data_IF_764856308190
#
_entry.id   IF_764856308190
#
_cell.length_a   1.000
_cell.length_b   1.000
_cell.length_c   1.000
_cell.angle_alpha   90.00
_cell.angle_beta   90.00
_cell.angle_gamma   90.00
#
_symmetry.space_group_name_H-M   'P 1'
#
loop_
_entity.id
_entity.type
_entity.pdbx_description
1 polymer ?
#
# COMPACT_ATOMS: atom_id res chain seq x y z
N UNK A 1 -5.91 -13.90 -15.04
CA UNK A 1 -4.61 -13.89 -14.56
C UNK A 1 -5.20 -13.63 -12.85
N UNK A 2 -5.28 -14.41 -11.76
CA UNK A 2 -5.81 -14.03 -10.69
C UNK A 2 -4.58 -13.80 -9.49
N UNK A 3 -4.92 -12.39 -9.08
CA UNK A 3 -4.10 -11.18 -8.52
C UNK A 3 -4.79 -10.68 -7.02
N UNK A 4 -3.89 -10.64 -6.04
CA UNK A 4 -4.05 -10.63 -4.41
C UNK A 4 -3.47 -9.03 -4.43
N UNK A 5 -4.45 -8.40 -3.83
CA UNK A 5 -4.19 -6.81 -3.33
C UNK A 5 -4.19 -6.66 -2.08
N UNK A 6 -3.42 -6.31 -1.44
CA UNK A 6 -3.62 -5.76 -0.02
C UNK A 6 -2.85 -4.15 0.48
N UNK A 7 -4.26 -3.69 1.24
CA UNK A 7 -3.93 -2.18 1.11
C UNK A 7 -3.87 -2.21 2.97
N UNK A 8 -3.02 -1.59 3.27
CA UNK A 8 -2.98 -1.13 4.81
C UNK A 8 -3.46 -0.54 5.17
N UNK A 9 -3.95 0.47 6.13
CA UNK A 9 -4.06 1.58 6.66
C UNK A 9 -4.62 1.98 7.72
N UNK A 10 -3.41 2.51 9.08
CA UNK A 10 -3.99 2.25 10.45
C UNK A 10 -4.00 0.84 10.75
N UNK A 11 -5.59 0.65 11.96
CA UNK A 11 -5.57 -0.38 12.00
C UNK A 11 -6.57 -1.51 11.27
N UNK A 12 -6.59 -1.01 9.42
CA UNK A 12 -7.28 -1.78 8.91
C UNK A 12 -6.46 -2.56 7.97
N UNK A 13 -7.03 -3.40 7.22
CA UNK A 13 -6.50 -3.77 5.97
C UNK A 13 -7.72 -3.99 5.13
N UNK A 14 -7.55 -4.26 3.46
CA UNK A 14 -8.33 -4.05 2.81
C UNK A 14 -7.81 -5.50 1.87
N UNK A 15 -8.62 -6.72 1.59
CA UNK A 15 -7.87 -7.46 0.48
C UNK A 15 -9.10 -7.43 -0.55
N UNK A 16 -8.18 -7.71 -1.43
CA UNK A 16 -9.24 -7.86 -3.24
C UNK A 16 -8.55 -8.90 -3.90
N UNK A 17 -9.20 -9.76 -4.44
CA UNK A 17 -9.26 -10.43 -5.55
C UNK A 17 -9.94 -9.77 -7.25
N UNK A 18 -8.85 -10.19 -8.19
CA UNK A 18 -9.27 -10.30 -9.29
C UNK A 18 -8.88 -11.15 -10.10
N UNK A 19 -9.31 -11.17 -11.63
CA UNK A 19 -8.97 -12.34 -12.35
C UNK A 19 -8.14 -11.12 -13.85
N UNK A 20 -8.22 -9.99 -13.88
CA UNK A 20 -7.18 -9.10 -14.72
C UNK A 20 -8.74 -8.71 -15.18
N UNK A 21 -9.92 -8.63 -14.94
CA UNK A 21 -11.07 -7.38 -15.83
C UNK A 21 -12.14 -7.85 -14.64
N UNK A 22 -12.19 -8.69 -13.77
CA UNK A 22 -13.44 -8.56 -12.79
C UNK A 22 -13.04 -9.04 -11.26
N UNK A 23 -13.67 -7.74 -10.46
CA UNK A 23 -12.81 -8.27 -8.86
C UNK A 23 -13.96 -8.45 -8.50
N UNK A 24 -13.34 -9.93 -8.39
CA UNK A 24 -14.66 -10.95 -7.35
C UNK A 24 -14.55 -11.37 -5.60
N UNK A 25 -13.76 -10.51 -5.11
CA UNK A 25 -13.42 -10.65 -3.84
C UNK A 25 -12.95 -9.05 -3.29
N UNK A 26 -13.52 -8.43 -2.50
CA UNK A 26 -13.29 -6.97 -1.85
C UNK A 26 -14.14 -6.99 -0.20
N UNK A 27 -12.84 -7.24 0.80
CA UNK A 27 -13.19 -7.28 2.08
C UNK A 27 -12.17 -6.32 2.68
N UNK A 28 -12.91 -5.24 3.83
CA UNK A 28 -12.52 -4.70 4.39
C UNK A 28 -12.61 -5.23 5.95
N UNK A 29 -11.11 -5.22 6.66
CA UNK A 29 -11.29 -5.76 7.66
C UNK A 29 -10.57 -4.41 8.76
N UNK A 30 -11.02 -4.19 10.02
CA UNK A 30 -11.18 -3.25 10.72
C UNK A 30 -10.39 -4.41 12.40
N UNK A 31 -9.34 -4.09 12.87
CA UNK A 31 -8.91 -4.79 14.01
C UNK A 31 -8.62 -3.66 15.20
N UNK A 32 -8.60 -4.17 16.36
CA UNK A 32 -8.64 -3.54 17.28
C UNK A 32 -6.72 -2.95 17.41
N UNK A 33 -6.23 -2.33 18.59
CA UNK A 33 -5.44 -2.51 18.62
C UNK A 33 -4.60 -3.37 18.70
N UNK A 34 -3.19 -3.90 17.85
CA UNK A 34 -1.95 -4.98 18.30
C UNK A 34 -2.59 -5.96 17.33
N UNK A 35 -4.09 -6.05 16.55
CA UNK A 35 -3.99 -7.69 16.14
C UNK A 35 -3.74 -7.83 14.92
N UNK A 36 -3.11 -7.17 13.90
CA UNK A 36 -3.18 -7.47 12.39
C UNK A 36 -1.96 -8.48 12.27
N UNK A 37 -1.01 -8.93 13.07
CA UNK A 37 -0.19 -9.74 13.05
C UNK A 37 -0.61 -11.11 13.19
N UNK A 38 -2.10 -11.50 13.96
CA UNK A 38 -2.17 -12.98 14.44
C UNK A 38 -3.81 -13.16 13.11
N UNK A 39 -4.27 -11.53 12.64
CA UNK A 39 -5.56 -11.52 12.16
C UNK A 39 -5.51 -11.80 10.68
N UNK A 40 -4.40 -11.44 10.22
CA UNK A 40 -4.30 -11.12 8.83
C UNK A 40 -4.24 -12.75 8.06
N UNK A 41 -2.99 -13.65 9.11
CA UNK A 41 -3.25 -14.96 8.40
C UNK A 41 -3.98 -15.68 7.68
N UNK A 42 -4.95 -15.42 9.39
CA UNK A 42 -5.92 -16.38 9.46
C UNK A 42 -7.46 -15.85 8.35
N UNK A 43 -6.90 -14.62 7.66
CA UNK A 43 -8.18 -13.93 7.23
C UNK A 43 -7.62 -14.31 5.33
N UNK A 44 -6.03 -14.31 5.27
CA UNK A 44 -5.88 -14.54 4.11
C UNK A 44 -5.99 -16.01 3.63
N UNK A 45 -5.77 -16.83 4.90
CA UNK A 45 -6.03 -18.61 4.25
C UNK A 45 -7.53 -18.76 4.37
N UNK A 46 -8.61 -18.03 4.72
CA UNK A 46 -9.62 -17.82 4.36
C UNK A 46 -10.11 -17.51 2.76
N UNK A 47 -9.86 -16.81 2.41
CA UNK A 47 -9.65 -15.79 1.19
C UNK A 47 -9.42 -16.80 0.03
N UNK A 48 -7.64 -17.05 0.22
CA UNK A 48 -7.20 -17.49 -0.91
C UNK A 48 -7.28 -19.14 -1.22
N UNK A 49 -8.12 -19.74 -0.31
CA UNK A 49 -8.21 -20.98 -0.37
C UNK A 49 -8.01 -21.64 -1.47
N UNK A 50 -8.90 -21.09 -2.22
CA UNK A 50 -9.42 -22.03 -3.31
C UNK A 50 -8.58 -21.12 -4.90
N UNK A 51 -7.77 -20.08 -4.77
CA UNK A 51 -6.93 -19.71 -5.38
C UNK A 51 -6.07 -19.73 -5.78
N UNK A 52 -5.49 -19.97 -7.20
CA UNK A 52 -4.09 -20.25 -7.62
C UNK A 52 -3.46 -18.88 -8.02
N UNK A 53 -2.95 -18.05 -7.51
CA UNK A 53 -2.48 -16.27 -8.08
C UNK A 53 -1.36 -16.66 -8.75
N UNK A 54 -1.53 -15.26 -9.16
CA UNK A 54 -0.58 -14.96 -9.79
C UNK A 54 0.69 -13.78 -9.87
N UNK A 55 -0.06 -13.34 -9.32
CA UNK A 55 0.78 -11.95 -8.08
C UNK A 55 0.33 -11.46 -7.02
N UNK A 56 0.42 -10.39 -6.36
CA UNK A 56 0.54 -10.38 -5.34
C UNK A 56 0.31 -8.66 -5.49
N UNK A 57 -0.40 -7.68 -5.38
CA UNK A 57 -0.25 -6.12 -5.26
C UNK A 57 -0.36 -5.59 -3.90
N UNK A 58 0.79 -4.73 -3.36
CA UNK A 58 0.73 -4.01 -2.51
C UNK A 58 1.01 -2.52 -2.11
N UNK A 59 0.51 -1.75 -1.16
CA UNK A 59 1.29 -0.86 -0.95
C UNK A 59 2.47 -0.25 0.01
N UNK A 60 3.75 0.30 -0.19
CA UNK A 60 4.81 0.32 0.47
C UNK A 60 4.67 1.43 1.21
N UNK A 61 3.84 2.30 1.25
CA UNK A 61 3.53 3.40 2.11
C UNK A 61 3.55 4.91 1.38
N UNK A 62 3.81 5.86 2.03
CA UNK A 62 3.56 5.78 3.69
C UNK A 62 2.49 6.00 4.45
N UNK A 63 2.73 5.42 5.59
CA UNK A 63 1.49 5.03 6.24
C UNK A 63 1.96 4.47 7.89
N UNK A 64 1.14 3.43 8.53
CA UNK A 64 1.12 3.24 9.58
C UNK A 64 2.57 1.92 9.54
N UNK A 65 3.00 2.50 10.96
CA UNK A 65 4.52 1.69 10.57
C UNK A 65 4.71 0.69 10.79
N UNK A 66 4.05 0.27 11.99
CA UNK A 66 3.67 -1.09 12.30
C UNK A 66 3.18 -2.32 11.01
N UNK A 67 1.62 -1.54 10.36
CA UNK A 67 0.90 -2.65 9.53
C UNK A 67 1.82 -2.86 8.01
N UNK A 68 2.31 -1.55 8.01
CA UNK A 68 3.11 -1.74 7.03
C UNK A 68 4.03 -3.12 7.00
N UNK A 69 5.22 -2.86 8.02
CA UNK A 69 5.83 -3.74 8.56
C UNK A 69 5.49 -5.42 8.22
N UNK A 70 4.37 -5.54 8.82
CA UNK A 70 3.65 -6.63 9.14
C UNK A 70 3.56 -7.32 7.79
N UNK A 71 2.59 -6.08 6.71
CA UNK A 71 1.84 -6.55 5.87
C UNK A 71 3.00 -6.86 4.73
N UNK A 72 4.43 -6.48 5.05
CA UNK A 72 5.36 -6.64 3.76
C UNK A 72 5.76 -7.59 4.03
N UNK A 73 5.97 -8.18 5.81
CA UNK A 73 7.06 -9.52 6.10
C UNK A 73 6.15 -10.42 6.02
N UNK A 74 4.93 -10.35 5.68
CA UNK A 74 3.96 -11.73 5.34
C UNK A 74 3.33 -11.76 3.84
N UNK A 75 3.59 -11.08 3.06
CA UNK A 75 3.75 -10.92 1.86
C UNK A 75 5.52 -11.53 1.08
N UNK A 76 5.66 -11.23 1.60
CA UNK A 76 7.40 -11.71 1.13
C UNK A 76 7.55 -13.50 1.69
N UNK A 77 6.80 -13.99 2.74
CA UNK A 77 6.64 -15.18 2.59
C UNK A 77 5.58 -15.71 2.35
N UNK A 78 4.55 -15.15 1.75
CA UNK A 78 3.67 -15.75 0.75
C UNK A 78 4.11 -16.19 -0.46
N UNK A 79 4.59 -14.63 -1.33
CA UNK A 79 5.38 -14.89 -2.40
C UNK A 79 6.47 -15.96 -2.71
N UNK A 80 7.50 -15.58 -1.37
CA UNK A 80 8.47 -17.07 -1.22
C UNK A 80 8.19 -18.50 -2.00
N UNK A 81 7.14 -18.53 -0.55
CA UNK A 81 6.18 -19.52 -0.99
C UNK A 81 5.10 -20.37 -2.07
N UNK A 82 5.40 -19.76 -2.97
CA UNK A 82 4.14 -19.52 -3.73
C UNK A 82 5.13 -19.26 -5.38
N UNK A 83 5.83 -18.57 -5.42
CA UNK A 83 7.06 -18.41 -6.21
C UNK A 83 6.52 -17.48 -7.02
N UNK A 84 5.80 -16.59 -6.60
CA UNK A 84 4.53 -15.80 -8.03
C UNK A 84 5.67 -13.82 -7.52
N UNK A 85 5.48 -13.39 -8.21
CA UNK A 85 6.04 -12.11 -7.96
C UNK A 85 4.96 -10.93 -7.44
N UNK A 86 5.71 -9.73 -6.22
CA UNK A 86 4.75 -8.60 -5.61
C UNK A 86 4.76 -7.55 -6.49
N UNK A 87 4.29 -6.80 -6.66
CA UNK A 87 3.94 -5.70 -7.35
C UNK A 87 3.51 -4.57 -6.07
N UNK A 88 4.01 -3.42 -6.03
CA UNK A 88 4.03 -2.60 -5.15
C UNK A 88 3.81 -1.34 -5.68
N UNK A 89 3.44 -0.55 -4.88
CA UNK A 89 2.74 0.79 -5.10
C UNK A 89 2.75 1.79 -3.77
N UNK A 90 3.15 3.28 -3.98
CA UNK A 90 3.31 3.69 -2.97
C UNK A 90 1.67 4.64 -2.47
N UNK A 91 1.81 5.11 -1.17
CA UNK A 91 0.52 5.25 -1.19
C UNK A 91 0.43 7.13 -1.80
N UNK A 92 1.61 7.48 -2.26
CA UNK A 92 1.17 8.27 -2.68
C UNK A 92 0.44 8.50 -4.36
N UNK A 93 0.80 7.30 -5.06
CA UNK A 93 0.81 7.10 -6.28
C UNK A 93 -0.93 6.60 -6.33
N UNK A 94 -1.30 5.94 -5.50
CA UNK A 94 -2.75 5.83 -5.23
C UNK A 94 -3.47 6.49 -4.95
N UNK A 95 -3.19 7.31 -3.95
CA UNK A 95 -3.69 8.48 -3.74
C UNK A 95 -3.87 9.53 -5.09
N UNK A 96 -3.16 9.88 -5.71
CA UNK A 96 -2.80 10.65 -7.09
C UNK A 96 -3.36 9.74 -8.07
N UNK A 97 -3.42 8.81 -8.64
CA UNK A 97 -4.76 8.37 -9.30
C UNK A 97 -6.05 8.01 -8.48
N UNK A 98 -6.31 7.51 -7.49
CA UNK A 98 -7.45 7.83 -7.41
C UNK A 98 -7.60 8.82 -7.12
N UNK A 99 -7.74 10.18 -6.84
CA UNK A 99 -8.22 11.33 -7.29
C UNK A 99 -7.65 12.14 -8.49
N UNK A 100 -7.25 11.47 -9.64
CA UNK A 100 -7.13 11.95 -10.79
C UNK A 100 -6.13 13.04 -10.63
N UNK A 101 -5.37 13.13 -9.37
CA UNK A 101 -4.52 14.50 -9.31
C UNK A 101 -3.09 14.69 -10.37
N UNK A 102 -3.80 15.91 -11.28
CA UNK A 102 -2.86 15.97 -11.94
C UNK A 102 -1.46 16.93 -11.73
N UNK A 103 -1.95 18.19 -10.82
CA UNK A 103 -1.40 19.10 -10.12
C UNK A 103 -1.26 19.33 -8.80
N UNK A 104 -0.65 19.86 -8.17
CA UNK A 104 -0.77 20.14 -6.76
C UNK A 104 0.32 19.42 -5.48
N UNK A 105 -0.14 19.74 -3.96
CA UNK A 105 0.65 18.63 -3.26
C UNK A 105 -0.34 17.21 -2.74
N UNK A 106 -0.07 16.75 -2.21
CA UNK A 106 -0.49 15.32 -1.65
C UNK A 106 0.41 15.01 -0.55
N UNK A 107 -0.34 15.35 1.17
CA UNK A 107 0.36 15.05 2.12
C UNK A 107 -0.46 14.02 3.11
N UNK A 108 0.55 13.43 3.66
CA UNK A 108 -0.29 12.50 4.66
C UNK A 108 -0.27 12.89 6.20
N UNK A 109 -1.73 13.12 6.32
CA UNK A 109 -1.61 13.89 7.93
C UNK A 109 -0.97 12.81 8.48
N UNK A 110 -0.56 12.59 9.67
CA UNK A 110 -0.03 11.83 11.16
C UNK A 110 0.15 12.88 12.06
N UNK A 111 0.37 12.65 13.18
CA UNK A 111 0.84 13.60 14.57
C UNK A 111 2.14 14.20 14.85
N UNK A 112 2.86 13.82 13.36
CA UNK A 112 4.26 14.33 13.51
C UNK A 112 3.90 16.28 13.12
N UNK A 113 4.84 16.68 13.23
CA UNK A 113 5.20 18.37 12.89
C UNK A 113 5.49 18.72 11.42
N UNK A 114 6.39 17.35 10.67
CA UNK A 114 6.64 17.53 8.81
C UNK A 114 5.44 16.30 8.89
N UNK A 115 4.81 16.60 8.05
CA UNK A 115 4.30 15.63 6.92
C UNK A 115 5.14 15.32 5.80
N UNK A 116 5.25 13.78 5.74
CA UNK A 116 6.00 13.44 4.44
C UNK A 116 4.51 13.88 3.51
N UNK A 117 5.17 14.82 2.27
CA UNK A 117 4.05 15.24 1.38
C UNK A 117 5.04 14.81 -0.16
N UNK A 118 4.24 14.98 -1.61
CA UNK A 118 4.88 15.01 -2.77
C UNK A 118 3.65 16.13 -3.22
N UNK A 119 4.72 16.74 -4.09
CA UNK A 119 3.95 17.72 -5.13
C UNK A 119 3.92 16.53 -6.36
N UNK A 120 2.61 17.01 -6.94
CA UNK A 120 2.28 16.16 -8.03
C UNK A 120 2.31 17.70 -10.03
N UNK A 121 3.14 17.22 -10.49
CA UNK A 121 2.86 18.12 -11.70
C UNK A 121 3.05 17.16 -13.10
N UNK A 122 2.04 18.07 -13.59
CA UNK A 122 1.42 17.05 -15.18
C UNK A 122 1.66 15.32 -14.77
N UNK A 123 0.76 15.50 -13.63
CA UNK A 123 0.36 13.82 -13.53
C UNK A 123 1.62 13.47 -12.68
N UNK A 124 2.75 13.24 -12.64
CA UNK A 124 3.54 13.13 -12.63
C UNK A 124 4.26 13.46 -10.97
N UNK A 125 4.45 12.41 -9.91
CA UNK A 125 5.11 12.71 -8.46
C UNK A 125 6.60 13.01 -8.81
N UNK A 126 7.09 14.36 -7.91
CA UNK A 126 7.62 14.34 -7.96
C UNK A 126 8.65 14.12 -6.65
N UNK A 127 10.19 14.54 -6.18
CA UNK A 127 10.45 13.75 -5.05
C UNK A 127 9.97 14.19 -3.65
N UNK A 128 9.98 13.19 -2.74
CA UNK A 128 9.23 13.49 -1.66
C UNK A 128 9.69 14.75 -0.66
N UNK A 129 8.76 15.44 -0.19
CA UNK A 129 9.09 17.00 0.55
C UNK A 129 8.67 16.89 1.89
N UNK A 130 8.99 17.54 2.70
CA UNK A 130 8.90 17.73 4.34
C UNK A 130 7.72 18.87 3.94
N UNK A 131 6.03 19.29 4.63
CA UNK A 131 5.24 20.34 4.84
C UNK A 131 5.29 20.04 6.34
N UNK A 132 4.97 21.70 6.96
CA UNK A 132 5.22 21.87 8.12
C UNK A 132 3.31 21.68 8.54
N UNK A 133 3.10 20.77 9.54
CA UNK A 133 1.36 20.01 9.50
C UNK A 133 0.77 21.40 9.82
N UNK A 134 0.75 22.97 10.57
CA UNK A 134 0.13 23.68 10.74
C UNK A 134 0.15 24.69 9.96
N UNK A 135 1.01 24.34 8.23
CA UNK A 135 0.44 25.47 6.92
C UNK A 135 -0.26 24.44 5.96
N UNK A 136 -0.76 23.51 6.78
CA UNK A 136 -1.72 22.18 5.99
C UNK A 136 -3.24 22.89 6.30
N UNK A 137 -3.83 23.77 5.57
CA UNK A 137 -5.10 24.16 6.09
C UNK A 137 -5.97 23.33 5.44
N UNK A 138 -7.73 23.32 6.06
CA UNK A 138 -8.55 22.64 6.18
C UNK A 138 -9.36 22.16 5.00
N UNK A 139 -8.94 22.90 3.62
CA UNK A 139 -9.42 22.61 2.52
C UNK A 139 -9.03 21.42 2.33
N UNK A 140 -8.09 20.69 2.58
CA UNK A 140 -7.67 19.55 1.82
C UNK A 140 -8.53 18.46 1.43
N UNK A 141 -8.93 17.83 0.53
CA UNK A 141 -9.12 16.36 0.40
C UNK A 141 -8.83 15.48 1.14
N UNK A 142 -9.86 15.26 2.68
CA UNK A 142 -9.12 13.61 3.59
C UNK A 142 -10.06 12.56 2.32
N UNK A 143 -8.87 11.66 2.44
CA UNK A 143 -10.25 10.53 1.84
C UNK A 143 -10.86 9.73 3.21
N UNK A 144 -12.67 9.85 3.05
CA UNK A 144 -13.16 8.94 3.90
C UNK A 144 -12.57 7.76 3.66
N UNK A 145 -13.33 6.73 4.45
CA UNK A 145 -13.40 5.29 4.60
C UNK A 145 -13.91 4.52 3.53
N UNK A 146 -14.72 5.59 2.25
CA UNK A 146 -14.75 5.04 1.40
C UNK A 146 -13.60 5.11 -0.28
N UNK A 147 -12.92 6.30 0.29
CA UNK A 147 -11.79 6.36 -0.42
C UNK A 147 -11.19 5.24 -0.35
N UNK A 148 -10.54 4.85 0.68
CA UNK A 148 -9.71 3.62 0.59
C UNK A 148 -10.35 2.51 0.66
N UNK A 149 -11.51 2.04 0.37
CA UNK A 149 -11.59 0.49 -0.31
C UNK A 149 -11.24 1.23 -2.17
N UNK A 150 -11.44 2.10 -2.38
CA UNK A 150 -11.46 3.10 -4.19
C UNK A 150 -9.33 2.54 -4.20
N UNK A 151 -9.16 3.05 -3.23
CA UNK A 151 -7.62 3.20 -3.03
C UNK A 151 -7.30 1.48 -3.56
N UNK A 152 -7.91 0.98 -2.82
CA UNK A 152 -7.40 -0.82 -3.20
C UNK A 152 -7.24 -1.18 -4.72
N UNK A 153 -8.69 -0.66 -5.08
CA UNK A 153 -9.20 -0.94 -6.66
C UNK A 153 -7.83 -0.34 -7.79
N UNK A 154 -7.38 0.71 -6.89
CA UNK A 154 -6.56 1.38 -7.52
C UNK A 154 -4.75 1.25 -7.70
N UNK A 155 -4.59 0.64 -6.56
CA UNK A 155 -3.67 -0.44 -6.41
C UNK A 155 -3.57 -1.41 -6.78
N UNK A 156 -4.73 -2.27 -7.18
CA UNK A 156 -5.19 -3.47 -8.57
C UNK A 156 -4.49 -2.67 -10.06
N UNK A 157 -5.38 -1.72 -10.45
CA UNK A 157 -5.38 -1.03 -11.71
C UNK A 157 -4.05 -0.91 -12.50
N UNK A 158 -3.30 -0.66 -11.00
CA UNK A 158 -1.71 0.08 -11.58
C UNK A 158 -0.53 -1.22 -11.51
N UNK A 159 -1.05 -2.12 -10.76
CA UNK A 159 -0.40 -3.61 -10.69
C UNK A 159 -0.88 -4.26 -12.11
N UNK A 160 -1.96 -4.04 -12.51
CA UNK A 160 -1.93 -4.70 -14.30
C UNK A 160 -1.56 -4.07 -15.16
N UNK A 161 -2.30 -2.38 -15.20
CA UNK A 161 -1.64 -1.91 -16.17
C UNK A 161 -0.08 -1.49 -16.27
N UNK A 162 0.33 -1.72 -15.02
CA UNK A 162 2.12 -1.40 -15.45
C UNK A 162 2.55 -0.15 -15.54
N UNK A 163 1.35 0.91 -15.20
CA UNK A 163 1.54 2.23 -15.17
C UNK A 163 2.65 2.88 -14.13
N UNK A 164 3.53 2.36 -13.41
CA UNK A 164 4.08 3.17 -12.51
C UNK A 164 5.96 2.49 -12.88
N UNK A 165 6.45 3.66 -13.40
CA UNK A 165 8.25 3.48 -13.81
C UNK A 165 9.22 2.88 -12.48
N UNK A 166 8.70 2.68 -11.40
CA UNK A 166 9.40 2.18 -10.55
C UNK A 166 7.90 0.75 -10.17
N UNK A 167 7.78 -0.10 -10.74
CA UNK A 167 7.73 -1.38 -10.90
C UNK A 167 9.20 -1.94 -11.26
N UNK A 168 9.49 -2.27 -10.74
CA UNK A 168 10.87 -3.24 -10.56
C UNK A 168 10.00 -4.30 -9.70
N UNK A 169 9.42 -5.38 -10.84
CA UNK A 169 9.47 -6.46 -9.84
C UNK A 169 10.37 -6.33 -8.74
N UNK A 170 10.17 -6.65 -8.00
CA UNK A 170 10.80 -7.21 -6.37
C UNK A 170 11.30 -8.55 -7.02
N UNK A 171 12.85 -8.37 -7.24
CA UNK A 171 12.92 -9.81 -7.66
C UNK A 171 14.04 -10.22 -6.38
N UNK A 172 12.84 -10.78 -5.68
CA UNK A 172 13.38 -11.59 -4.05
C UNK A 172 13.73 -13.16 -4.70
N UNK A 173 15.37 -12.60 -5.43
CA UNK A 173 16.56 -13.34 -4.80
C UNK A 173 16.96 -12.98 -3.57
N UNK A 174 17.51 -14.36 -2.85
CA UNK A 174 17.71 -14.44 -1.23
C UNK A 174 18.54 -13.41 -1.24
N UNK A 175 18.15 -12.33 -1.01
CA UNK A 175 19.45 -10.72 -0.32
C UNK A 175 17.95 -9.88 0.79
N UNK A 176 18.14 -10.85 1.87
CA UNK A 176 17.29 -10.27 2.82
C UNK A 176 18.26 -8.54 2.86
N UNK A 177 16.82 -7.79 3.19
CA UNK A 177 17.37 -6.72 3.42
C UNK A 177 16.60 -6.32 4.61
N UNK A 178 17.38 -6.36 5.97
CA UNK A 178 17.06 -6.00 7.35
C UNK A 178 18.07 -4.86 6.92
N UNK A 179 17.00 -3.94 7.21
CA UNK A 179 17.53 -2.21 7.38
C UNK A 179 18.79 -2.55 8.72
N UNK A 180 19.80 -2.15 8.19
CA UNK A 180 20.95 -2.26 8.91
C UNK A 180 21.48 -1.05 9.74
N UNK A 181 21.64 -1.30 11.24
CA UNK A 181 21.85 0.30 12.23
C UNK A 181 20.94 1.04 12.29
N UNK A 182 20.25 0.72 13.71
CA UNK A 182 19.97 1.68 15.20
C UNK A 182 21.42 1.98 15.15
N UNK A 183 21.69 2.92 14.93
CA UNK A 183 22.44 4.15 15.74
C UNK A 183 21.87 4.72 16.87
N UNK A 184 21.92 4.72 18.21
CA UNK A 184 21.30 5.69 19.14
C UNK A 184 22.42 6.90 19.19
N UNK A 185 21.85 7.91 18.93
CA UNK A 185 22.54 9.52 19.23
C UNK A 185 23.12 9.06 20.85
N UNK A 186 24.09 9.22 21.19
CA UNK A 186 25.34 9.71 22.02
C UNK A 186 24.87 11.11 21.90
#
# INVERSE_FOLDING_TARGET
MKILGLYTHLNSVHVYMCDGENIFCAEKFTFEERSLSTQLPVLLKKIVADHQLNCIALQNGPGAFTSLRVTLAFVQGLCTGWGIPVYVCSHFDLLKTAYHIQNGAIAIQNKAALLPAVTVKDGLLMPPIQLPSKDIDAALIRPNENDTVNLGKVLYEMAVQNQSDWIKALDISPNYCFLPSYKKFK
#
